data_IF_958855535863
#
_entry.id   IF_958855535863
#
_cell.length_a   1.000
_cell.length_b   1.000
_cell.length_c   1.000
_cell.angle_alpha   90.00
_cell.angle_beta   90.00
_cell.angle_gamma   90.00
#
_symmetry.space_group_name_H-M   'P 1'
#
loop_
_entity.id
_entity.type
_entity.pdbx_description
1 polymer ?
#
# COMPACT_ATOMS: atom_id res chain seq x y z
N UNK A 1 1.19 -1.80 13.69
CA UNK A 1 -0.17 -0.74 13.68
C UNK A 1 -1.34 -1.54 14.77
N UNK A 2 -1.69 -0.90 15.78
CA UNK A 2 -3.02 -1.34 16.52
C UNK A 2 -3.72 -0.77 15.61
N UNK A 3 -4.92 -1.10 15.56
CA UNK A 3 -6.42 -0.63 15.08
C UNK A 3 -7.26 -0.82 16.07
N UNK A 4 -8.35 0.51 16.18
CA UNK A 4 -9.20 0.28 17.00
C UNK A 4 -10.80 0.12 16.10
N UNK A 5 -11.69 -0.37 16.90
CA UNK A 5 -12.91 -0.60 16.33
C UNK A 5 -13.32 0.35 15.62
N UNK A 6 -13.18 1.68 15.67
CA UNK A 6 -13.89 2.62 14.91
C UNK A 6 -13.05 2.75 13.92
N UNK A 7 -12.26 2.12 13.57
CA UNK A 7 -11.42 2.13 12.40
C UNK A 7 -11.70 0.88 11.34
N UNK A 8 -11.61 -0.05 12.03
CA UNK A 8 -11.81 -1.20 11.37
C UNK A 8 -13.55 -1.16 11.10
N UNK A 9 -14.17 -0.56 11.77
CA UNK A 9 -15.64 -0.32 10.83
C UNK A 9 -15.70 0.79 10.17
N UNK A 10 -14.92 1.76 9.79
CA UNK A 10 -14.54 2.76 8.58
C UNK A 10 -13.76 1.46 7.46
N UNK A 11 -13.13 0.84 7.62
CA UNK A 11 -12.17 -0.22 6.70
C UNK A 11 -13.36 -1.00 5.75
N UNK A 12 -14.29 -1.36 6.95
CA UNK A 12 -15.50 -2.42 6.66
C UNK A 12 -16.29 -1.42 5.32
N UNK A 13 -16.45 -0.24 5.66
CA UNK A 13 -17.62 0.54 5.05
C UNK A 13 -17.05 0.97 3.78
N UNK A 14 -15.60 1.62 3.84
CA UNK A 14 -14.88 1.85 2.79
C UNK A 14 -14.18 1.06 1.43
N UNK A 15 -14.28 -0.11 1.83
CA UNK A 15 -13.55 -1.19 1.97
C UNK A 15 -11.92 -1.62 1.26
N UNK A 16 -11.15 -0.21 2.14
CA UNK A 16 -10.28 0.02 1.84
C UNK A 16 -9.51 0.71 3.50
N UNK A 17 -8.03 -0.09 3.70
CA UNK A 17 -7.22 0.42 4.54
C UNK A 17 -6.56 1.35 4.63
N UNK A 18 -7.12 1.93 5.82
CA UNK A 18 -7.01 3.36 6.77
C UNK A 18 -5.53 3.39 7.29
N UNK A 19 -4.53 3.55 6.96
CA UNK A 19 -3.28 3.91 7.37
C UNK A 19 -2.82 5.13 8.46
N UNK A 20 -2.18 4.99 9.43
CA UNK A 20 -1.75 6.22 10.24
C UNK A 20 -1.38 7.35 9.78
N UNK A 21 -1.41 8.72 10.39
CA UNK A 21 -1.01 9.57 9.42
C UNK A 21 0.77 9.15 8.95
N UNK A 22 1.52 9.01 9.81
CA UNK A 22 3.03 8.67 9.39
C UNK A 22 3.09 7.68 7.92
N UNK A 23 2.37 6.81 8.65
CA UNK A 23 2.41 5.45 7.54
C UNK A 23 1.58 5.87 5.87
N UNK A 24 0.30 6.96 6.30
CA UNK A 24 0.45 7.69 4.89
C UNK A 24 1.02 8.58 4.32
N UNK A 25 2.23 9.37 5.31
CA UNK A 25 3.17 9.99 4.04
C UNK A 25 4.18 8.49 3.59
N UNK A 26 4.58 7.67 4.35
CA UNK A 26 5.62 6.91 3.67
C UNK A 26 4.95 6.17 2.62
N UNK A 27 3.91 6.02 2.56
CA UNK A 27 2.80 5.33 1.40
C UNK A 27 3.12 5.72 0.05
N UNK A 28 2.51 7.36 -0.08
CA UNK A 28 2.88 8.24 -0.95
C UNK A 28 3.91 8.97 -1.01
N UNK A 29 4.92 8.47 -0.73
CA UNK A 29 5.89 9.29 -0.59
C UNK A 29 6.80 9.77 -1.82
N UNK A 30 6.92 8.51 -2.94
CA UNK A 30 7.07 8.69 -4.38
C UNK A 30 6.07 9.87 -5.34
N UNK A 31 4.86 9.97 -4.84
CA UNK A 31 3.73 11.23 -4.89
C UNK A 31 4.35 12.29 -4.85
N UNK A 32 4.77 12.60 -3.08
CA UNK A 32 4.89 13.67 -2.66
C UNK A 32 6.61 14.27 -3.59
N UNK A 33 7.69 13.51 -3.73
CA UNK A 33 8.97 13.69 -4.45
C UNK A 33 8.57 13.90 -5.75
N UNK A 34 7.34 13.56 -6.63
CA UNK A 34 6.73 13.95 -7.92
C UNK A 34 6.26 15.21 -7.91
N UNK A 35 5.73 15.39 -7.33
CA UNK A 35 4.58 16.77 -6.84
C UNK A 35 6.24 17.58 -6.62
N UNK A 36 6.53 17.46 -5.46
CA UNK A 36 7.75 18.48 -5.13
C UNK A 36 9.06 18.93 -6.20
N UNK A 37 9.03 17.83 -7.66
CA UNK A 37 9.70 18.00 -8.52
C UNK A 37 8.86 19.22 -9.57
N UNK A 38 7.59 18.94 -9.52
CA UNK A 38 6.41 19.89 -10.28
C UNK A 38 7.05 21.07 -9.80
N UNK A 39 6.76 21.32 -8.42
CA UNK A 39 7.03 22.84 -8.08
C UNK A 39 8.11 23.42 -7.85
N UNK A 40 9.09 22.72 -7.75
CA UNK A 40 11.04 22.85 -8.96
C UNK A 40 10.60 23.26 -9.74
N UNK A 41 10.44 22.66 -10.60
CA UNK A 41 10.59 23.01 -12.17
C UNK A 41 9.58 24.50 -12.25
N UNK A 42 8.39 24.14 -11.95
CA UNK A 42 7.61 25.72 -12.31
C UNK A 42 8.14 26.90 -11.52
N UNK A 43 8.87 26.73 -10.05
CA UNK A 43 9.19 27.59 -9.48
C UNK A 43 10.84 28.15 -10.26
N UNK A 44 11.12 26.99 -11.10
CA UNK A 44 12.65 28.27 -12.07
C UNK A 44 11.60 28.46 -13.45
N UNK A 45 10.90 28.16 -13.42
CA UNK A 45 10.09 28.64 -15.26
C UNK A 45 9.53 29.95 -15.00
N UNK A 46 9.12 30.13 -13.83
CA UNK A 46 8.39 31.65 -13.59
C UNK A 46 9.35 32.75 -12.95
N UNK A 47 10.13 32.60 -12.43
CA UNK A 47 12.04 33.04 -11.71
C UNK A 47 12.59 33.52 -13.61
N UNK A 48 12.26 32.96 -14.42
CA UNK A 48 13.08 32.62 -15.98
C UNK A 48 12.07 33.64 -16.47
N UNK A 49 10.90 33.48 -16.44
CA UNK A 49 10.01 34.55 -16.68
C UNK A 49 9.50 35.85 -16.69
N UNK A 50 9.69 36.01 -15.19
CA UNK A 50 9.62 37.35 -14.88
C UNK A 50 10.97 38.46 -14.68
N UNK A 51 12.23 37.44 -14.50
CA UNK A 51 13.55 38.11 -14.41
C UNK A 51 14.41 38.49 -15.69
N UNK A 52 13.49 38.29 -16.83
CA UNK A 52 14.19 38.19 -18.36
C UNK A 52 15.57 37.65 -18.35
N UNK A 53 15.80 36.88 -17.34
CA UNK A 53 16.95 36.65 -17.05
C UNK A 53 18.05 36.17 -18.30
N UNK A 54 19.16 36.20 -18.66
CA UNK A 54 19.83 35.42 -19.72
C UNK A 54 20.09 34.31 -19.97
N UNK A 55 20.01 33.49 -21.28
CA UNK A 55 19.60 32.13 -21.02
C UNK A 55 20.50 31.30 -20.89
N UNK A 56 21.13 31.24 -19.40
CA UNK A 56 22.03 30.56 -19.21
C UNK A 56 22.09 28.78 -19.01
N UNK A 57 20.53 28.48 -18.95
CA UNK A 57 20.00 26.74 -19.11
C UNK A 57 19.29 26.68 -20.08
N UNK A 58 17.41 27.04 -19.93
CA UNK A 58 16.53 26.67 -20.61
C UNK A 58 15.35 27.64 -21.15
N UNK A 59 14.21 27.71 -21.99
CA UNK A 59 13.55 28.43 -22.69
C UNK A 59 12.03 28.07 -21.35
N UNK A 60 11.81 29.04 -21.31
CA UNK A 60 10.66 28.74 -20.02
C UNK A 60 9.39 27.83 -20.21
N UNK A 61 9.07 27.59 -21.31
CA UNK A 61 8.32 27.00 -21.78
C UNK A 61 8.77 25.49 -21.62
N UNK A 62 9.96 25.34 -21.80
CA UNK A 62 10.62 24.24 -21.57
C UNK A 62 10.49 23.57 -20.02
N UNK A 63 10.95 24.54 -18.96
CA UNK A 63 10.88 24.55 -17.87
C UNK A 63 9.11 23.76 -17.16
N UNK A 64 8.51 24.28 -17.79
CA UNK A 64 6.52 24.08 -17.78
C UNK A 64 6.52 22.84 -17.99
N UNK A 65 7.16 22.37 -19.39
CA UNK A 65 6.70 21.26 -19.81
C UNK A 65 7.70 20.39 -19.00
N UNK A 66 8.77 20.28 -18.45
CA UNK A 66 9.10 18.92 -17.56
C UNK A 66 8.53 18.97 -16.51
N UNK A 67 8.22 19.99 -15.43
CA UNK A 67 7.19 20.12 -14.80
C UNK A 67 5.57 19.50 -15.04
N UNK A 68 4.79 19.92 -15.94
CA UNK A 68 3.72 19.05 -16.54
C UNK A 68 4.62 17.59 -16.44
N UNK A 69 5.10 17.19 -16.94
CA UNK A 69 5.70 15.83 -17.13
C UNK A 69 6.12 14.99 -15.76
N UNK A 70 6.23 15.28 -14.85
CA UNK A 70 6.57 15.31 -13.39
C UNK A 70 4.97 15.30 -12.77
N UNK A 71 3.99 16.12 -12.59
CA UNK A 71 2.87 16.03 -12.41
C UNK A 71 1.89 15.29 -12.96
N UNK A 72 2.33 14.57 -14.16
CA UNK A 72 1.31 13.47 -15.27
C UNK A 72 2.19 11.86 -14.56
N UNK A 73 3.13 11.99 -14.01
CA UNK A 73 3.43 11.08 -13.45
C UNK A 73 3.50 11.09 -11.71
N UNK A 74 3.09 12.13 -10.72
CA UNK A 74 2.81 12.11 -9.90
C UNK A 74 1.53 11.49 -9.48
N UNK A 75 0.54 11.98 -10.89
CA UNK A 75 -1.18 11.67 -10.70
C UNK A 75 -1.14 9.95 -10.75
N UNK A 76 -0.45 9.32 -11.88
CA UNK A 76 0.32 7.84 -12.11
C UNK A 76 0.20 7.10 -11.09
N UNK A 77 1.53 7.69 -10.34
CA UNK A 77 1.84 6.99 -9.11
C UNK A 77 0.59 7.42 -7.79
N UNK A 78 0.03 8.28 -7.69
CA UNK A 78 -1.08 8.27 -6.67
C UNK A 78 -2.31 7.29 -7.16
N UNK A 79 -2.89 7.23 -8.39
CA UNK A 79 -3.89 6.31 -8.67
C UNK A 79 -3.98 4.86 -8.43
N UNK A 80 -1.84 4.55 -8.85
CA UNK A 80 -1.60 3.24 -8.14
C UNK A 80 -1.41 3.33 -7.08
N UNK A 81 -0.77 3.66 -5.84
CA UNK A 81 -0.89 3.77 -4.74
C UNK A 81 -2.11 3.61 -3.98
N UNK A 82 -3.27 4.44 -4.33
CA UNK A 82 -4.55 4.76 -4.29
C UNK A 82 -5.36 3.35 -4.27
N UNK A 83 -4.92 2.75 -5.35
CA UNK A 83 -5.60 1.40 -5.88
C UNK A 83 -5.26 0.37 -5.13
N UNK A 84 -3.85 0.51 -4.12
CA UNK A 84 -3.14 -0.43 -3.47
C UNK A 84 -4.21 -0.71 -2.43
N UNK A 85 -4.36 0.21 -1.69
CA UNK A 85 -5.30 -0.02 -0.12
C UNK A 85 -6.60 -0.13 -0.49
N UNK A 86 -6.96 -0.95 -1.54
CA UNK A 86 -8.37 -1.32 -1.77
C UNK A 86 -8.34 -2.85 -1.06
N UNK A 87 -9.06 -3.01 -0.47
CA UNK A 87 -9.09 -4.75 0.11
C UNK A 87 -9.93 -5.71 -1.03
N UNK A 88 -9.39 -6.90 -1.34
CA UNK A 88 -9.83 -7.85 -1.79
C UNK A 88 -10.85 -8.28 -0.94
N UNK A 89 -12.33 -8.60 -1.33
CA UNK A 89 -13.29 -9.54 -0.88
C UNK A 89 -13.25 -10.72 -1.18
N UNK A 90 -13.30 -11.49 -0.40
CA UNK A 90 -13.77 -12.82 -0.93
C UNK A 90 -14.54 -13.88 0.07
N UNK A 91 -15.36 -14.06 -0.99
CA UNK A 91 -16.42 -15.23 -0.11
C UNK A 91 -16.72 -16.44 0.29
N UNK A 92 -16.29 -16.91 1.31
CA UNK A 92 -16.40 -17.81 1.51
C UNK A 92 -16.62 -18.27 2.95
N UNK A 93 -17.23 -19.16 3.50
CA UNK A 93 -18.36 -19.53 4.67
C UNK A 93 -16.56 -20.62 5.55
N UNK A 94 -16.60 -19.88 6.52
CA UNK A 94 -15.44 -20.57 7.56
C UNK A 94 -15.82 -20.71 9.05
N UNK A 95 -15.57 -21.77 9.84
CA UNK A 95 -15.52 -21.56 11.23
C UNK A 95 -14.21 -20.83 11.56
N UNK A 96 -14.53 -20.76 12.94
CA UNK A 96 -12.80 -20.10 13.54
C UNK A 96 -11.45 -21.11 13.71
N UNK A 97 -12.39 -22.32 13.74
CA UNK A 97 -10.90 -23.13 14.05
C UNK A 97 -10.36 -23.35 12.01
N UNK A 98 -11.38 -23.19 11.50
CA UNK A 98 -10.88 -23.27 9.64
C UNK A 98 -10.17 -22.55 9.88
N UNK A 99 -10.56 -20.73 9.69
CA UNK A 99 -9.71 -19.71 9.50
C UNK A 99 -8.10 -19.78 10.18
N UNK A 100 -8.18 -19.98 11.65
CA UNK A 100 -7.16 -20.14 12.43
C UNK A 100 -5.84 -20.96 11.94
N UNK A 101 -6.69 -22.64 11.51
CA UNK A 101 -5.86 -23.59 10.75
C UNK A 101 -5.09 -22.58 9.63
N UNK A 102 -5.73 -22.26 8.90
CA UNK A 102 -5.66 -21.36 7.28
C UNK A 102 -4.44 -20.12 7.46
N UNK A 103 -4.92 -19.39 8.45
CA UNK A 103 -3.55 -18.36 9.10
C UNK A 103 -1.96 -19.22 9.54
N UNK A 104 -2.29 -20.33 10.42
CA UNK A 104 -1.31 -20.88 11.04
C UNK A 104 -0.20 -21.92 9.78
N UNK A 105 -0.86 -21.98 8.74
CA UNK A 105 -0.18 -23.07 7.75
C UNK A 105 0.14 -21.74 6.96
N UNK A 106 -0.26 -20.50 6.68
CA UNK A 106 0.11 -19.49 6.03
C UNK A 106 1.45 -19.04 6.86
N UNK A 107 1.52 -18.86 7.78
CA UNK A 107 2.31 -18.36 8.66
C UNK A 107 3.77 -19.24 8.46
N UNK A 108 3.66 -20.51 8.69
CA UNK A 108 4.65 -21.51 8.24
C UNK A 108 4.88 -21.83 6.96
N UNK A 109 4.17 -21.49 5.89
CA UNK A 109 4.35 -21.68 4.39
C UNK A 109 4.96 -20.36 4.37
N UNK A 110 5.00 -19.21 3.89
CA UNK A 110 5.69 -17.60 3.67
C UNK A 110 5.94 -16.82 4.65
N UNK A 111 6.52 -17.43 6.22
CA UNK A 111 7.28 -16.57 7.15
C UNK A 111 6.58 -15.54 7.91
N UNK A 112 5.12 -15.59 7.90
CA UNK A 112 4.25 -14.34 8.34
C UNK A 112 4.57 -14.21 9.51
N UNK A 113 4.99 -13.25 10.44
CA UNK A 113 5.07 -12.77 11.83
C UNK A 113 3.30 -11.86 11.87
N UNK A 114 2.93 -12.69 12.90
CA UNK A 114 1.54 -11.78 13.09
C UNK A 114 1.71 -11.00 14.38
N UNK A 115 1.75 -9.57 13.87
CA UNK A 115 1.38 -8.15 14.99
C UNK A 115 0.56 -7.95 15.36
N UNK A 116 -0.87 -8.24 15.26
CA UNK A 116 -2.01 -8.17 16.21
C UNK A 116 -2.77 -9.04 15.60
N UNK A 117 -3.87 -9.22 16.70
CA UNK A 117 -5.22 -10.11 16.10
C UNK A 117 -6.16 -9.83 17.07
N UNK A 118 -7.15 -9.69 16.94
CA UNK A 118 -8.55 -10.15 17.67
C UNK A 118 -9.26 -11.04 16.82
N UNK A 119 -11.06 -10.68 17.62
CA UNK A 119 -11.96 -12.32 16.68
C UNK A 119 -12.34 -11.72 15.53
N UNK A 120 -12.11 -10.27 15.02
CA UNK A 120 -12.86 -9.71 13.88
C UNK A 120 -11.31 -9.27 12.52
N UNK A 121 -10.57 -9.26 12.92
CA UNK A 121 -9.35 -9.17 12.55
C UNK A 121 -7.67 -9.31 12.54
N UNK A 122 -6.96 -9.27 11.52
CA UNK A 122 -5.33 -10.32 11.69
C UNK A 122 -5.02 -9.22 11.02
N UNK A 123 -3.28 -8.34 12.09
CA UNK A 123 -2.50 -7.75 10.84
C UNK A 123 -0.98 -8.55 11.19
N UNK A 124 -0.15 -8.73 10.18
CA UNK A 124 0.35 -9.98 9.84
C UNK A 124 1.71 -9.25 9.21
N UNK A 125 2.62 -9.10 9.45
CA UNK A 125 3.97 -8.80 8.65
C UNK A 125 4.68 -10.43 7.88
N UNK A 126 5.58 -9.58 6.90
CA UNK A 126 6.65 -10.61 6.26
C UNK A 126 7.39 -9.90 6.14
N UNK A 127 8.84 -10.65 6.51
CA UNK A 127 10.06 -10.28 6.41
C UNK A 127 10.55 -10.35 5.00
N UNK A 128 10.61 -9.80 4.16
CA UNK A 128 11.38 -10.18 2.62
C UNK A 128 12.67 -9.22 2.80
N UNK A 129 13.80 -9.95 2.95
CA UNK A 129 15.04 -9.58 3.03
C UNK A 129 15.52 -9.43 1.42
N UNK A 130 15.13 -9.00 0.65
CA UNK A 130 15.67 -8.53 -0.96
C UNK A 130 16.26 -7.31 -1.04
N UNK A 131 17.11 -6.54 -1.84
CA UNK A 131 17.54 -5.16 -1.50
C UNK A 131 16.36 -3.87 -1.78
N UNK A 132 15.64 -4.49 -2.15
CA UNK A 132 14.64 -3.22 -2.11
C UNK A 132 13.36 -3.22 -1.67
N UNK A 133 12.96 -4.21 -0.84
CA UNK A 133 11.60 -4.94 -0.01
C UNK A 133 12.05 -4.79 1.35
N UNK A 134 11.34 -4.12 1.92
CA UNK A 134 11.44 -3.91 3.66
C UNK A 134 10.16 -4.72 4.43
N UNK A 135 9.99 -5.20 3.74
CA UNK A 135 8.10 -6.49 4.26
C UNK A 135 7.55 -5.77 3.97
N UNK A 136 6.04 -6.66 3.82
CA UNK A 136 4.76 -6.48 3.22
C UNK A 136 3.92 -6.57 4.65
N UNK A 137 3.13 -5.47 5.01
CA UNK A 137 1.98 -5.21 6.08
C UNK A 137 0.27 -6.14 5.42
N UNK A 138 0.55 -7.34 5.88
CA UNK A 138 -0.77 -7.91 5.43
C UNK A 138 -2.06 -7.92 6.52
N UNK A 139 -3.34 -7.60 6.33
CA UNK A 139 -4.49 -7.00 7.05
C UNK A 139 -5.39 -7.84 6.53
N UNK A 140 -6.39 -8.44 7.31
CA UNK A 140 -7.71 -9.47 7.27
C UNK A 140 -8.51 -8.56 8.22
N UNK A 141 -9.53 -8.81 8.00
CA UNK A 141 -10.58 -8.54 8.63
C UNK A 141 -11.77 -9.19 8.26
N UNK A 142 -12.39 -10.07 9.18
CA UNK A 142 -13.43 -10.66 8.96
C UNK A 142 -14.71 -10.40 8.37
N UNK A 143 -15.80 -10.62 7.83
CA UNK A 143 -17.00 -10.11 7.79
C UNK A 143 -17.69 -11.04 7.30
N UNK A 144 -19.48 -10.70 7.54
CA UNK A 144 -20.55 -11.82 7.32
C UNK A 144 -20.47 -12.82 6.39
N UNK A 145 -19.98 -12.64 5.33
CA UNK A 145 -19.65 -13.34 3.87
C UNK A 145 -18.39 -13.26 3.47
N UNK A 146 -17.51 -13.23 4.62
CA UNK A 146 -15.95 -14.16 4.42
C UNK A 146 -15.04 -13.80 4.94
N UNK A 147 -14.22 -13.02 3.96
CA UNK A 147 -12.46 -11.64 4.50
C UNK A 147 -12.77 -10.91 3.77
N UNK A 148 -12.16 -9.23 4.00
CA UNK A 148 -11.53 -8.36 3.62
C UNK A 148 -9.86 -9.13 3.74
N UNK A 149 -8.95 -9.09 2.72
CA UNK A 149 -7.65 -9.14 2.71
C UNK A 149 -7.05 -7.78 1.83
N UNK A 150 -6.07 -7.64 2.38
CA UNK A 150 -5.08 -6.62 1.89
C UNK A 150 -3.97 -6.78 2.13
N UNK A 151 -2.75 -6.45 1.06
CA UNK A 151 -1.50 -6.96 1.88
C UNK A 151 -0.75 -5.44 1.06
N UNK A 152 -0.14 -4.69 1.80
CA UNK A 152 0.75 -3.78 0.87
C UNK A 152 2.47 -3.63 1.36
N UNK A 153 3.38 -3.14 0.97
CA UNK A 153 4.46 -2.43 1.18
C UNK A 153 4.67 -1.84 2.80
N UNK A 154 5.27 -2.48 3.50
CA UNK A 154 5.08 -2.11 4.87
C UNK A 154 5.37 -0.75 4.84
N UNK A 155 4.25 0.68 5.35
CA UNK A 155 4.48 1.42 5.38
C UNK A 155 5.67 1.88 6.51
N UNK A 156 5.75 1.28 7.23
CA UNK A 156 6.74 1.32 8.64
C UNK A 156 8.09 1.02 8.54
N UNK A 157 8.47 -0.01 7.87
CA UNK A 157 9.52 -0.29 7.36
C UNK A 157 9.65 0.88 6.16
N UNK A 158 10.86 1.54 6.21
CA UNK A 158 11.22 2.64 5.86
C UNK A 158 11.81 3.17 4.36
N UNK A 159 11.17 2.08 3.48
CA UNK A 159 12.47 2.09 2.03
C UNK A 159 11.27 1.13 0.93
N UNK A 160 10.69 0.20 1.32
CA UNK A 160 9.70 -0.56 0.49
C UNK A 160 8.57 0.14 -0.68
N UNK A 161 9.43 0.58 -1.70
CA UNK A 161 9.16 1.36 -2.99
C UNK A 161 8.21 0.18 -3.51
N UNK A 162 8.84 -1.06 -4.47
CA UNK A 162 8.15 -2.29 -5.30
C UNK A 162 7.95 -3.28 -4.17
N UNK A 163 6.79 -4.02 -4.39
CA UNK A 163 6.62 -5.09 -3.70
C UNK A 163 6.70 -6.42 -4.61
N UNK A 164 7.24 -6.27 -5.84
CA UNK A 164 7.70 -7.62 -6.61
C UNK A 164 6.88 -8.22 -6.79
N UNK A 165 5.54 -8.78 -6.70
CA UNK A 165 4.42 -9.41 -6.52
C UNK A 165 4.19 -10.32 -5.66
N UNK A 166 5.11 -10.11 -3.89
CA UNK A 166 4.60 -10.05 -2.52
C UNK A 166 3.41 -10.08 -2.73
N UNK A 167 3.24 -8.79 -2.54
CA UNK A 167 1.47 -8.35 -1.83
C UNK A 167 0.47 -9.55 -3.01
N UNK A 168 0.33 -10.15 -3.82
CA UNK A 168 -0.64 -11.08 -4.88
C UNK A 168 0.16 -12.19 -4.42
N UNK A 169 1.25 -13.11 -3.94
CA UNK A 169 1.56 -13.98 -3.22
C UNK A 169 0.92 -14.05 -2.04
N UNK A 170 1.44 -12.81 -0.87
CA UNK A 170 0.78 -13.18 0.37
C UNK A 170 -0.51 -13.30 0.20
N UNK A 171 -1.72 -12.47 -0.46
CA UNK A 171 -3.11 -12.61 -0.59
C UNK A 171 -3.38 -13.94 -0.83
N UNK A 172 -2.77 -14.40 -2.22
CA UNK A 172 -3.13 -15.68 -2.67
C UNK A 172 -2.93 -16.81 -2.00
N UNK A 173 -1.98 -16.97 -1.08
CA UNK A 173 -1.40 -18.38 -0.25
C UNK A 173 -2.44 -18.11 1.07
N UNK A 174 -2.97 -17.11 1.57
CA UNK A 174 -3.69 -17.34 2.51
C UNK A 174 -5.26 -17.64 2.00
N UNK A 175 -5.82 -17.50 0.62
CA UNK A 175 -6.74 -17.80 0.30
C UNK A 175 -6.86 -18.68 0.09
N UNK A 176 -5.66 -19.25 -0.85
CA UNK A 176 -5.34 -20.94 -1.10
C UNK A 176 -5.69 -21.86 0.17
N UNK A 177 -4.86 -21.68 0.95
CA UNK A 177 -5.15 -22.21 2.39
C UNK A 177 -6.31 -22.21 2.91
N UNK A 178 -6.88 -21.34 3.15
CA UNK A 178 -8.55 -21.33 3.78
C UNK A 178 -9.17 -22.08 2.61
N UNK A 179 -9.43 -21.63 0.91
CA UNK A 179 -10.32 -22.24 0.49
C UNK A 179 -9.87 -24.08 1.00
N UNK A 180 -8.52 -24.81 0.92
CA UNK A 180 -8.22 -25.82 0.72
C UNK A 180 -8.66 -26.79 1.88
N UNK A 181 -9.00 -25.93 3.28
CA UNK A 181 -9.36 -26.84 4.54
C UNK A 181 -10.96 -26.22 4.32
N UNK A 182 -11.59 -25.30 3.59
CA UNK A 182 -13.26 -25.48 3.56
C UNK A 182 -13.48 -26.01 2.84
N UNK A 183 -12.93 -26.58 1.71
CA UNK A 183 -14.03 -27.45 1.06
C UNK A 183 -13.14 -28.92 0.84
N UNK A 184 -12.28 -29.32 2.35
CA UNK A 184 -12.32 -30.62 2.58
C UNK A 184 -13.39 -30.75 3.51
#
# INVERSE_FOLDING_TARGET
MKYNDQLISEMINSKRLKLGYWDKISHYWIVILMLFGTGFFWFQATKSYLNKLEPVIHSSDKLFNIGFCFLVIAMLFFTIQYRKLTFKKVSINFTESQYNRALAITCKEIGWIVIDKNNIYVSAFHETLTYFNWGELITIIKIDNGILINSICDPSAKTAILSFGWNKKNRNAFIRNLESIVLQ
#
